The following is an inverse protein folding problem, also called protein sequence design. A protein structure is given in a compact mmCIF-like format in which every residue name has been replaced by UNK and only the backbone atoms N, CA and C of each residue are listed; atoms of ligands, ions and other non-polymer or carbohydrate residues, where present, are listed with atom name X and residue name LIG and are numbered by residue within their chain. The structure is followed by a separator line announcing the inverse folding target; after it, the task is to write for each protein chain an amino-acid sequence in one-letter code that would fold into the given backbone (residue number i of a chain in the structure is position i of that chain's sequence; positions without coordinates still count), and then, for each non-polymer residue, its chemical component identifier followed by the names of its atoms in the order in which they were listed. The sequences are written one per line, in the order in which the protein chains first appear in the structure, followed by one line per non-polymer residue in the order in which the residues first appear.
data_IF_697660962969
#
_entry.id   IF_697660962969
#
_cell.length_a   1.000
_cell.length_b   1.000
_cell.length_c   1.000
_cell.angle_alpha   90.00
_cell.angle_beta   90.00
_cell.angle_gamma   90.00
#
_symmetry.space_group_name_H-M   'P 1'
#
loop_
_entity.id
_entity.type
_entity.pdbx_description
1 polymer ?
#
# COMPACT_ATOMS: atom_id res chain seq x y z
N UNK A 1 4.20 23.00 -2.68
CA UNK A 1 4.64 22.11 -3.14
C UNK A 1 3.71 21.36 -2.85
N UNK A 2 2.66 20.33 -3.37
CA UNK A 2 1.54 19.20 -2.93
C UNK A 2 1.84 18.27 -3.89
N UNK A 3 2.32 17.09 -3.46
CA UNK A 3 2.42 16.09 -3.45
C UNK A 3 1.04 15.00 -2.76
N UNK A 4 0.07 14.57 -3.90
CA UNK A 4 -1.20 14.25 -3.22
C UNK A 4 -1.34 13.06 -2.57
N UNK A 5 -0.32 11.99 -3.21
CA UNK A 5 -0.43 11.07 -2.70
C UNK A 5 0.17 9.93 -4.10
N UNK A 6 0.10 8.68 -3.84
CA UNK A 6 0.44 7.39 -5.12
C UNK A 6 -0.55 7.88 -6.61
N UNK A 7 -0.36 7.74 -7.51
CA UNK A 7 -0.84 8.17 -8.89
C UNK A 7 -1.22 7.10 -9.32
N UNK A 8 0.20 5.95 -9.72
CA UNK A 8 0.16 4.87 -10.39
C UNK A 8 1.71 4.43 -9.37
N UNK A 9 1.51 2.74 -9.56
CA UNK A 9 2.48 1.90 -9.44
C UNK A 9 2.60 0.95 -10.96
N UNK A 10 4.01 0.73 -11.20
CA UNK A 10 4.30 -0.51 -11.89
C UNK A 10 5.01 -1.26 -11.53
N UNK A 11 4.54 -2.30 -12.01
CA UNK A 11 5.28 -3.82 -11.39
C UNK A 11 6.26 -4.64 -12.56
N UNK A 12 7.20 -4.93 -12.76
CA UNK A 12 7.62 -6.15 -13.17
C UNK A 12 7.48 -7.58 -13.11
N UNK A 13 6.71 -8.42 -13.74
CA UNK A 13 5.98 -9.78 -13.50
C UNK A 13 6.57 -10.63 -14.69
N UNK A 14 6.42 -11.91 -14.02
CA UNK A 14 7.42 -12.93 -15.21
C UNK A 14 5.94 -13.62 -15.43
N UNK A 15 4.88 -13.90 -14.71
CA UNK A 15 3.80 -14.56 -15.37
C UNK A 15 2.34 -13.66 -15.27
N UNK A 16 2.53 -12.70 -16.39
CA UNK A 16 1.25 -12.05 -16.46
C UNK A 16 -0.39 -12.30 -16.48
N UNK A 17 -0.51 -13.73 -17.44
CA UNK A 17 -1.79 -14.72 -16.59
C UNK A 17 -2.21 -15.01 -15.00
N UNK A 18 -1.32 -15.28 -14.27
CA UNK A 18 -1.27 -14.87 -13.29
C UNK A 18 -1.75 -13.79 -12.06
N UNK A 19 -1.12 -12.98 -12.76
CA UNK A 19 -1.11 -11.39 -12.25
C UNK A 19 -2.26 -11.05 -12.82
N UNK A 20 -3.22 -11.42 -14.11
CA UNK A 20 -4.03 -10.82 -14.57
C UNK A 20 -5.51 -10.79 -13.74
N UNK A 21 -5.13 -12.57 -13.15
CA UNK A 21 -6.06 -13.11 -12.61
C UNK A 21 -6.28 -12.73 -11.44
N UNK A 22 -4.95 -11.99 -10.54
CA UNK A 22 -4.48 -11.79 -8.74
C UNK A 22 -5.40 -10.64 -9.03
N UNK A 23 -4.94 -9.41 -9.80
CA UNK A 23 -5.14 -7.80 -9.56
C UNK A 23 -7.17 -7.91 -9.69
N UNK A 24 -7.45 -8.87 -10.80
CA UNK A 24 -9.48 -9.14 -11.10
C UNK A 24 -9.85 -9.52 -9.61
N UNK A 25 -9.01 -10.73 -8.73
CA UNK A 25 -9.62 -11.29 -7.50
C UNK A 25 -9.67 -10.18 -6.42
N UNK A 26 -8.31 -9.53 -6.87
CA UNK A 26 -8.20 -8.44 -5.61
C UNK A 26 -9.05 -6.98 -5.76
N UNK A 27 -9.78 -6.90 -6.95
CA UNK A 27 -10.97 -5.95 -6.59
C UNK A 27 -10.62 -4.79 -7.62
N UNK A 28 -9.28 -4.84 -8.56
CA UNK A 28 -9.00 -3.68 -9.59
C UNK A 28 -10.03 -3.79 -10.68
N UNK A 29 -10.08 -2.85 -11.29
CA UNK A 29 -10.83 -2.74 -12.37
C UNK A 29 -10.17 -2.93 -13.83
N UNK A 30 -9.94 -3.79 -14.31
CA UNK A 30 -9.06 -3.73 -15.76
C UNK A 30 -9.35 -2.98 -16.86
N UNK A 31 -8.72 -1.98 -17.33
CA UNK A 31 -8.61 -0.81 -18.22
C UNK A 31 -7.94 -1.16 -20.02
N UNK A 32 -6.78 -2.02 -19.29
CA UNK A 32 -6.14 -2.52 -20.82
C UNK A 32 -5.51 -3.54 -20.28
N UNK A 33 -5.41 -4.62 -21.60
CA UNK A 33 -4.56 -5.87 -21.53
C UNK A 33 -3.84 -5.74 -22.88
N UNK A 34 -2.82 -5.82 -23.12
CA UNK A 34 -1.97 -6.43 -23.85
C UNK A 34 -0.91 -7.25 -23.65
N UNK A 35 -0.27 -7.35 -24.80
CA UNK A 35 0.60 -9.04 -24.99
C UNK A 35 1.69 -9.02 -23.46
N UNK A 36 2.07 -7.68 -23.23
CA UNK A 36 3.49 -7.57 -22.41
C UNK A 36 2.84 -6.49 -21.51
N UNK A 37 1.62 -5.99 -21.28
CA UNK A 37 1.30 -5.37 -20.35
C UNK A 37 -0.32 -5.67 -19.79
N UNK A 38 -0.73 -5.17 -18.32
CA UNK A 38 -2.25 -5.06 -17.68
C UNK A 38 -2.08 -3.73 -17.20
N UNK A 39 -3.14 -3.14 -17.59
CA UNK A 39 -3.66 -1.69 -16.26
C UNK A 39 -4.58 -1.80 -16.02
N UNK A 40 -4.67 -1.62 -14.47
CA UNK A 40 -5.69 -1.64 -13.63
C UNK A 40 -5.78 -0.06 -13.34
N UNK A 41 -7.27 -0.29 -12.57
CA UNK A 41 -7.39 0.95 -11.89
C UNK A 41 -8.36 0.59 -10.64
N UNK A 42 -8.27 1.68 -9.51
CA UNK A 42 -8.64 1.36 -8.23
C UNK A 42 -9.88 2.60 -8.80
N UNK A 43 -11.14 2.69 -7.64
CA UNK A 43 -12.06 3.42 -7.67
C UNK A 43 -11.78 4.78 -8.18
N UNK A 44 -10.77 5.58 -7.52
CA UNK A 44 -10.46 7.10 -7.34
C UNK A 44 -9.37 7.16 -8.44
N UNK A 45 -8.96 6.30 -9.44
CA UNK A 45 -8.32 6.34 -10.35
C UNK A 45 -6.99 5.99 -10.52
N UNK A 46 -6.52 5.67 -9.45
CA UNK A 46 -5.11 5.16 -8.97
C UNK A 46 -4.81 4.69 -9.96
N UNK A 47 -3.96 3.95 -10.48
CA UNK A 47 -3.23 3.13 -11.47
C UNK A 47 -2.43 1.91 -11.00
N UNK A 48 -2.48 0.97 -11.48
CA UNK A 48 -1.82 -0.37 -11.01
C UNK A 48 -1.23 -1.04 -12.87
N UNK A 49 0.13 -1.07 -12.80
CA UNK A 49 0.30 -1.38 -14.29
C UNK A 49 1.45 -2.52 -13.43
N UNK A 50 1.29 -3.61 -14.56
CA UNK A 50 1.65 -5.27 -14.63
C UNK A 50 2.58 -5.47 -15.90
N UNK A 51 3.90 -5.26 -16.46
CA UNK A 51 4.22 -5.15 -17.31
C UNK A 51 5.21 -6.35 -17.33
N UNK A 52 5.91 -7.11 -18.53
CA UNK A 52 6.17 -8.54 -18.68
C UNK A 52 7.92 -7.98 -17.91
N UNK A 53 8.68 -8.68 -17.36
CA UNK A 53 9.46 -8.19 -16.49
C UNK A 53 10.88 -7.75 -17.77
N UNK A 54 11.22 -8.61 -18.94
CA UNK A 54 11.88 -8.20 -20.14
C UNK A 54 11.79 -6.91 -20.74
N UNK A 55 10.44 -6.62 -20.29
CA UNK A 55 10.19 -4.81 -20.98
C UNK A 55 11.05 -3.82 -21.02
N UNK A 56 12.00 -3.44 -22.17
CA UNK A 56 12.69 -2.31 -22.51
C UNK A 56 12.71 -0.94 -21.88
N UNK A 57 11.00 -0.86 -21.84
CA UNK A 57 10.18 0.74 -21.08
C UNK A 57 10.88 0.45 -19.60
N UNK A 58 10.94 -0.96 -19.29
CA UNK A 58 10.57 -0.48 -17.51
C UNK A 58 11.85 -0.10 -16.88
N UNK A 59 11.81 0.92 -15.97
CA UNK A 59 13.02 1.24 -15.06
C UNK A 59 14.17 0.04 -14.34
N UNK A 60 14.96 0.25 -14.11
CA UNK A 60 15.94 -0.92 -13.42
C UNK A 60 15.02 -0.84 -12.46
N UNK A 61 15.33 -2.31 -12.17
CA UNK A 61 14.87 -3.14 -11.06
C UNK A 61 16.01 -2.94 -9.76
N UNK A 62 15.28 -2.62 -8.45
CA UNK A 62 16.04 -2.87 -7.56
C UNK A 62 16.35 -4.35 -6.80
N UNK A 63 15.74 -5.10 -7.22
CA UNK A 63 16.25 -6.81 -6.76
C UNK A 63 15.62 -7.98 -7.62
N UNK A 64 16.32 -8.72 -8.18
CA UNK A 64 15.81 -9.60 -8.67
C UNK A 64 14.67 -10.59 -9.19
N UNK A 65 13.79 -10.78 -10.24
CA UNK A 65 12.41 -11.43 -9.89
C UNK A 65 11.44 -10.11 -10.22
N UNK A 66 10.08 -10.44 -9.47
CA UNK A 66 8.98 -9.89 -9.96
C UNK A 66 8.98 -8.63 -8.72
N UNK A 67 9.19 -7.64 -8.84
CA UNK A 67 9.13 -6.26 -8.31
C UNK A 67 8.54 -5.31 -8.80
N UNK A 68 8.01 -3.87 -7.96
CA UNK A 68 7.74 -3.05 -7.86
C UNK A 68 9.20 -2.06 -9.05
N UNK A 69 8.74 -1.45 -9.98
CA UNK A 69 9.75 -0.66 -10.94
C UNK A 69 9.90 0.67 -10.71
N UNK A 70 8.37 1.37 -10.76
CA UNK A 70 7.91 2.80 -10.38
C UNK A 70 7.40 3.01 -9.70
N UNK A 71 7.36 4.04 -9.04
CA UNK A 71 6.09 5.16 -7.87
C UNK A 71 5.83 6.24 -8.47
N UNK A 72 4.59 6.51 -9.57
CA UNK A 72 4.69 7.95 -9.68
C UNK A 72 3.43 8.74 -8.47
N UNK A 73 3.77 9.41 -7.85
CA UNK A 73 3.28 10.60 -7.26
C UNK A 73 2.50 11.60 -8.05
N UNK A 74 1.20 11.75 -7.41
CA UNK A 74 0.28 12.77 -7.97
C UNK A 74 0.96 14.07 -7.85
N UNK A 75 0.99 15.18 -8.32
CA UNK A 75 1.09 16.43 -8.12
C UNK A 75 -0.53 17.18 -8.52
N UNK A 76 -0.64 18.57 -8.04
CA UNK A 76 -1.36 19.33 -8.03
C UNK A 76 -2.04 20.15 -9.28
N UNK A 77 -0.93 20.46 -9.78
CA UNK A 77 -0.24 21.29 -11.03
C UNK A 77 0.47 21.21 -11.78
N UNK A 78 0.54 21.35 -13.00
CA UNK A 78 1.41 21.77 -13.89
C UNK A 78 2.08 22.62 -13.51
N UNK A 79 2.06 23.53 -12.36
CA UNK A 79 3.37 24.39 -12.28
C UNK A 79 4.02 23.82 -11.17
N UNK A 80 3.08 23.13 -10.44
CA UNK A 80 3.85 22.40 -9.30
C UNK A 80 4.98 21.28 -10.28
N UNK A 81 4.49 20.41 -10.94
CA UNK A 81 5.48 19.56 -11.55
C UNK A 81 6.23 20.47 -12.44
N UNK A 82 6.37 21.85 -13.08
CA UNK A 82 7.27 22.71 -13.58
C UNK A 82 8.54 22.59 -12.22
N UNK A 83 8.07 23.03 -11.07
CA UNK A 83 8.84 23.32 -9.84
C UNK A 83 9.75 22.33 -9.64
N UNK A 84 9.40 21.01 -9.36
CA UNK A 84 9.77 19.64 -9.30
C UNK A 84 10.98 19.58 -10.49
N UNK A 85 10.81 19.53 -11.45
CA UNK A 85 11.18 19.19 -12.86
C UNK A 85 12.44 19.91 -12.99
N UNK A 86 12.30 21.47 -12.25
CA UNK A 86 13.48 22.49 -11.62
C UNK A 86 14.51 21.74 -10.63
N UNK A 87 13.94 21.31 -9.88
CA UNK A 87 14.72 21.43 -8.71
C UNK A 87 15.41 19.50 -8.79
N UNK A 88 14.97 18.54 -9.98
CA UNK A 88 15.45 17.45 -9.82
C UNK A 88 16.45 17.63 -11.31
N UNK A 89 15.88 18.66 -11.74
CA UNK A 89 16.99 18.44 -13.28
C UNK A 89 18.59 18.16 -13.18
N UNK A 90 19.66 17.83 -12.00
CA UNK A 90 20.68 17.81 -12.12
C UNK A 90 21.09 16.14 -11.71
N UNK A 91 19.90 15.79 -10.90
CA UNK A 91 19.88 14.78 -9.97
C UNK A 91 20.32 13.50 -10.92
N UNK A 92 20.93 12.12 -10.87
CA UNK A 92 20.93 10.65 -11.49
C UNK A 92 19.92 10.28 -12.09
N UNK A 93 20.08 10.15 -13.28
CA UNK A 93 18.68 9.73 -13.91
C UNK A 93 17.68 10.57 -14.06
N UNK A 94 18.21 11.80 -14.29
CA UNK A 94 16.64 12.37 -14.37
C UNK A 94 16.00 12.15 -15.79
N UNK A 95 14.88 11.75 -15.65
CA UNK A 95 13.18 11.67 -16.37
C UNK A 95 12.79 12.52 -16.93
N UNK A 96 12.12 13.07 -18.03
CA UNK A 96 11.62 13.93 -18.58
C UNK A 96 10.98 13.22 -19.92
N UNK A 97 9.77 12.93 -19.89
CA UNK A 97 9.05 12.60 -21.08
C UNK A 97 7.83 12.60 -21.31
N UNK A 98 6.38 12.18 -22.13
CA UNK A 98 5.09 11.93 -22.51
C UNK A 98 5.07 10.79 -22.24
N UNK A 99 4.15 9.74 -21.28
CA UNK A 99 3.61 8.66 -20.97
C UNK A 99 2.15 8.85 -20.94
N UNK A 100 1.74 7.93 -21.90
CA UNK A 100 0.01 8.11 -22.04
C UNK A 100 -0.54 9.07 -22.01
N UNK A 101 -0.37 9.98 -22.93
CA UNK A 101 -0.81 11.61 -22.92
C UNK A 101 -0.85 12.45 -22.02
N UNK A 102 0.37 12.25 -20.53
CA UNK A 102 0.98 13.15 -20.09
C UNK A 102 2.43 13.32 -19.68
N UNK A 103 2.55 14.26 -19.26
CA UNK A 103 3.93 15.02 -19.03
C UNK A 103 4.37 14.31 -17.85
N UNK A 104 5.80 13.81 -17.51
CA UNK A 104 6.31 12.79 -16.30
C UNK A 104 7.91 13.12 -16.46
N UNK A 105 7.71 13.43 -15.18
CA UNK A 105 9.04 13.75 -14.90
C UNK A 105 9.24 12.76 -13.60
N UNK A 106 10.83 12.54 -13.78
CA UNK A 106 11.80 11.92 -12.15
C UNK A 106 13.16 11.89 -11.98
N UNK A 107 13.34 10.99 -11.05
CA UNK A 107 15.07 10.13 -11.10
C UNK A 107 15.18 9.10 -10.16
N UNK A 108 16.24 8.39 -9.97
CA UNK A 108 16.28 7.75 -9.09
C UNK A 108 16.73 7.59 -7.92
N UNK A 109 16.16 7.03 -6.89
CA UNK A 109 16.05 7.41 -5.12
C UNK A 109 17.57 6.24 -5.08
N UNK A 110 18.09 6.88 -3.94
CA UNK A 110 19.02 6.15 -3.07
C UNK A 110 19.00 4.46 -3.43
N UNK A 111 17.30 4.19 -3.39
CA UNK A 111 17.20 2.65 -3.18
C UNK A 111 17.48 1.91 -4.35
N UNK A 112 17.34 2.89 -5.65
CA UNK A 112 17.42 2.57 -7.09
C UNK A 112 15.93 2.38 -7.77
N UNK A 113 14.80 2.62 -6.63
CA UNK A 113 13.63 2.66 -7.36
C UNK A 113 13.56 3.94 -8.24
N UNK A 114 12.47 3.90 -9.44
CA UNK A 114 12.30 5.29 -10.78
C UNK A 114 11.13 5.79 -9.51
N UNK A 115 11.19 7.04 -8.78
CA UNK A 115 10.57 8.04 -8.08
C UNK A 115 10.06 8.86 -9.70
N UNK A 116 8.42 9.10 -9.61
CA UNK A 116 8.27 9.83 -10.92
C UNK A 116 7.24 10.67 -10.43
N UNK A 117 6.79 12.13 -10.93
CA UNK A 117 5.75 13.29 -10.45
C UNK A 117 5.25 13.04 -11.89
N UNK A 118 3.81 12.97 -11.71
CA UNK A 118 3.06 13.78 -13.08
C UNK A 118 2.13 14.55 -12.16
N UNK A 119 0.70 15.68 -12.72
CA UNK A 119 -0.03 16.00 -12.80
C UNK A 119 -1.48 14.73 -12.16
N UNK A 120 -2.06 14.85 -10.95
CA UNK A 120 -2.90 13.65 -10.74
C UNK A 120 -3.75 13.18 -12.02
N UNK A 121 -4.13 11.90 -11.75
CA UNK A 121 -5.10 11.47 -12.68
C UNK A 121 -6.07 10.99 -11.78
N UNK A 122 -6.28 11.05 -10.21
CA UNK A 122 -6.83 10.86 -9.65
C UNK A 122 -8.13 11.44 -9.24
N UNK A 123 -9.14 11.49 -9.27
CA UNK A 123 -10.68 12.07 -8.56
C UNK A 123 -11.62 11.52 -7.76
N UNK A 124 -12.10 12.61 -6.87
CA UNK A 124 -12.61 12.56 -5.68
C UNK A 124 -13.84 11.07 -5.90
N UNK A 125 -13.82 10.37 -4.48
CA UNK A 125 -15.08 9.22 -4.71
C UNK A 125 -15.50 9.44 -3.43
N UNK A 126 -16.99 9.25 -3.59
CA UNK A 126 -17.89 9.02 -2.43
C UNK A 126 -18.17 8.07 -1.84
N UNK A 127 -18.12 6.93 -1.13
CA UNK A 127 -18.00 5.89 -0.87
C UNK A 127 -19.24 5.69 0.48
N UNK A 128 -20.35 4.64 0.28
CA UNK A 128 -20.75 4.19 1.67
C UNK A 128 -19.94 3.66 2.78
N UNK A 129 -19.30 3.99 3.39
CA UNK A 129 -19.27 3.70 4.68
C UNK A 129 -19.93 2.93 5.79
N UNK A 130 -18.85 1.62 6.04
CA UNK A 130 -20.42 1.12 7.83
C UNK A 130 -20.12 1.83 8.70
N UNK A 131 -21.10 2.43 9.74
CA UNK A 131 -21.20 3.14 10.84
C UNK A 131 -20.92 2.62 11.77
N UNK A 132 -19.99 2.63 12.76
CA UNK A 132 -19.43 2.07 13.94
C UNK A 132 -20.67 2.53 15.16
N UNK A 133 -20.90 1.62 15.76
CA UNK A 133 -21.47 1.78 16.96
C UNK A 133 -20.49 1.89 18.30
N UNK A 134 -20.37 3.13 18.96
CA UNK A 134 -19.99 2.72 20.42
C UNK A 134 -20.41 3.14 21.15
N UNK A 135 -20.01 2.91 22.71
CA UNK A 135 -20.72 3.15 23.64
C UNK A 135 -21.91 4.41 23.80
N UNK A 136 -21.18 5.88 23.86
CA UNK A 136 -21.97 7.01 23.41
C UNK A 136 -22.26 7.49 22.04
N UNK A 137 -22.43 6.85 21.46
CA UNK A 137 -23.15 6.97 19.57
C UNK A 137 -23.48 5.64 19.29
N UNK A 138 -24.93 5.64 18.80
CA UNK A 138 -25.15 4.44 18.00
C UNK A 138 -26.31 4.94 16.46
N UNK A 139 -25.06 5.25 15.55
CA UNK A 139 -25.92 5.83 14.72
C UNK A 139 -26.80 4.80 13.73
N UNK A 140 -26.59 3.67 13.74
CA UNK A 140 -27.26 2.29 13.28
C UNK A 140 -28.42 1.86 13.54
N UNK A 141 -29.30 2.49 13.49
CA UNK A 141 -31.24 2.71 14.08
C UNK A 141 -31.42 1.69 13.38
N UNK A 142 -31.93 0.70 13.47
CA UNK A 142 -32.88 -0.65 12.66
C UNK A 142 -32.17 -1.04 11.89
N UNK A 143 -30.47 -0.63 11.13
CA UNK A 143 -29.67 -1.50 10.62
C UNK A 143 -28.81 -2.26 10.91
N UNK A 144 -28.37 -3.33 10.56
CA UNK A 144 -27.20 -4.30 10.82
C UNK A 144 -25.62 -3.11 10.29
N UNK A 145 -24.36 -4.14 10.35
CA UNK A 145 -23.07 -3.45 9.68
C UNK A 145 -23.17 -3.65 8.49
N UNK A 146 -22.41 -3.53 7.62
CA UNK A 146 -21.98 -4.24 6.32
C UNK A 146 -21.58 -5.37 6.07
N UNK A 147 -21.55 -6.38 5.24
CA UNK A 147 -21.09 -7.84 5.42
C UNK A 147 -20.47 -7.52 3.75
N UNK A 148 -18.93 -7.05 3.26
CA UNK A 148 -18.83 -6.99 2.12
C UNK A 148 -18.32 -8.53 1.47
N UNK A 149 -18.92 -8.96 0.34
CA UNK A 149 -18.37 -9.91 -0.72
C UNK A 149 -17.46 -10.09 -0.89
N UNK A 150 -16.33 -8.92 -1.26
CA UNK A 150 -15.05 -8.78 -1.66
C UNK A 150 -14.69 -7.23 -1.70
N UNK A 151 -13.36 -6.98 -2.19
CA UNK A 151 -13.16 -5.64 -1.71
C UNK A 151 -13.13 -5.06 -2.65
N UNK A 152 -13.02 -4.06 -3.14
CA UNK A 152 -12.93 -2.77 -4.15
C UNK A 152 -11.87 -1.56 -3.82
N UNK A 153 -10.67 -1.65 -3.86
CA UNK A 153 -9.69 -1.09 -3.45
C UNK A 153 -10.32 0.89 -3.76
N UNK A 154 -9.78 1.75 -3.00
CA UNK A 154 -10.23 2.81 -3.23
C UNK A 154 -8.53 3.64 -3.84
N UNK A 155 -8.16 3.27 -3.41
CA UNK A 155 -6.38 3.72 -4.21
C UNK A 155 -5.04 3.04 -3.63
N UNK A 156 -3.83 3.24 -4.11
CA UNK A 156 -3.05 2.70 -3.17
C UNK A 156 -2.16 3.99 -2.33
N UNK A 157 -2.68 3.51 -1.26
CA UNK A 157 -2.70 3.95 0.01
C UNK A 157 -1.11 4.52 0.84
N UNK A 158 -0.29 3.33 0.19
CA UNK A 158 0.91 3.40 0.64
C UNK A 158 1.96 2.19 -0.09
N UNK A 159 3.44 2.58 0.26
CA UNK A 159 4.40 1.43 -0.56
C UNK A 159 5.45 1.45 0.53
N UNK A 160 6.01 0.04 1.02
CA UNK A 160 7.03 -0.12 1.58
C UNK A 160 8.19 -0.88 1.27
N UNK A 161 9.35 -0.03 1.47
CA UNK A 161 10.81 -0.48 0.80
C UNK A 161 11.71 -0.75 1.44
N UNK A 162 12.02 -2.13 1.46
CA UNK A 162 13.66 -2.53 2.21
C UNK A 162 14.52 -1.84 1.82
N UNK A 163 15.37 -1.10 2.65
CA UNK A 163 16.13 -0.10 1.90
C UNK A 163 17.57 -0.26 2.75
N UNK A 164 18.80 -0.14 2.20
CA UNK A 164 20.02 -0.22 2.64
C UNK A 164 20.76 0.73 3.68
N UNK A 165 19.86 2.21 3.60
CA UNK A 165 20.10 3.25 4.22
C UNK A 165 18.72 3.99 4.29
N UNK A 166 18.00 4.22 5.70
CA UNK A 166 17.11 4.34 5.60
C UNK A 166 17.30 5.97 5.73
N UNK A 167 18.63 6.77 6.41
CA UNK A 167 18.49 7.90 6.45
C UNK A 167 19.00 8.81 5.53
N UNK A 168 19.32 8.08 5.00
CA UNK A 168 19.91 8.80 3.38
C UNK A 168 18.57 8.93 2.26
N UNK A 169 17.88 7.56 2.14
CA UNK A 169 16.42 7.65 1.54
C UNK A 169 15.69 8.58 2.00
N UNK A 170 15.24 8.34 3.67
CA UNK A 170 14.34 9.47 4.07
C UNK A 170 14.73 10.96 3.66
N UNK A 171 15.78 11.10 4.13
CA UNK A 171 16.23 12.71 3.51
C UNK A 171 15.90 12.92 2.02
N UNK A 172 16.63 12.10 0.92
CA UNK A 172 16.12 12.15 -0.36
C UNK A 172 14.68 12.09 -0.53
N UNK A 173 13.85 12.17 0.26
CA UNK A 173 12.10 12.06 0.15
C UNK A 173 11.64 13.30 0.46
N UNK A 174 12.70 13.67 1.91
CA UNK A 174 12.18 15.16 2.26
C UNK A 174 12.50 16.24 1.86
N UNK A 175 13.61 16.46 1.17
CA UNK A 175 14.41 17.60 0.70
C UNK A 175 13.96 17.20 -0.93
N UNK A 176 13.62 16.46 -1.72
CA UNK A 176 13.47 16.92 -2.94
C UNK A 176 11.92 16.85 -3.67
N UNK A 177 10.95 15.85 -2.47
CA UNK A 177 9.88 15.82 -2.69
C UNK A 177 9.05 16.59 -1.76
N UNK A 178 9.62 17.08 -0.35
CA UNK A 178 8.89 17.64 0.41
C UNK A 178 7.97 16.78 1.77
N UNK A 179 8.42 15.67 1.62
CA UNK A 179 7.65 14.54 2.45
C UNK A 179 8.04 14.83 4.17
N UNK A 180 6.67 14.47 4.87
CA UNK A 180 7.36 14.96 6.00
C UNK A 180 7.01 13.69 6.92
N UNK A 181 8.14 13.86 7.60
CA UNK A 181 7.83 12.12 8.92
C UNK A 181 6.49 12.47 9.27
N UNK A 182 6.27 11.22 9.96
CA UNK A 182 4.77 10.73 10.71
C UNK A 182 5.39 10.29 12.05
N UNK A 183 6.05 9.44 12.26
CA UNK A 183 6.25 8.15 12.98
C UNK A 183 8.03 7.99 12.50
N UNK A 184 8.92 7.36 13.49
CA UNK A 184 9.95 6.19 12.85
C UNK A 184 10.37 5.30 13.72
N UNK A 185 11.32 4.14 13.43
CA UNK A 185 11.93 3.87 14.19
C UNK A 185 13.66 3.64 14.30
N UNK A 186 13.93 4.45 15.07
CA UNK A 186 15.55 4.68 15.25
C UNK A 186 16.52 4.17 14.69
N UNK A 187 17.00 4.25 13.48
CA UNK A 187 17.77 4.19 12.88
C UNK A 187 17.36 3.06 11.78
N UNK A 188 15.80 2.60 11.97
CA UNK A 188 15.50 1.54 11.28
C UNK A 188 14.51 1.56 10.28
N UNK A 189 13.24 2.42 11.17
CA UNK A 189 12.46 2.81 10.12
C UNK A 189 12.13 4.36 10.00
N UNK A 190 11.44 4.73 8.99
CA UNK A 190 10.60 6.00 8.46
C UNK A 190 9.50 5.98 7.65
N UNK A 191 8.08 6.62 8.80
CA UNK A 191 7.02 6.44 7.86
C UNK A 191 6.55 7.74 7.69
N UNK A 192 7.01 8.15 6.41
CA UNK A 192 6.67 9.44 5.78
C UNK A 192 5.15 10.10 4.62
N UNK A 193 4.83 11.04 5.30
CA UNK A 193 3.24 11.23 4.20
C UNK A 193 3.63 12.22 3.22
N UNK A 194 2.91 11.99 1.96
CA UNK A 194 3.59 13.55 1.29
C UNK A 194 3.43 14.79 1.82
N UNK A 195 2.25 15.11 2.65
CA UNK A 195 2.18 16.30 2.97
C UNK A 195 1.73 16.52 4.14
N UNK A 196 2.02 17.84 4.83
CA UNK A 196 1.81 18.25 6.31
C UNK A 196 0.81 17.21 6.90
N UNK A 197 -0.29 17.60 6.64
CA UNK A 197 -1.75 17.34 6.56
C UNK A 197 -1.80 15.65 5.46
N UNK A 198 -2.66 14.93 6.16
CA UNK A 198 -3.32 13.58 5.27
C UNK A 198 -3.17 12.38 6.18
N UNK A 199 -3.01 10.76 5.68
CA UNK A 199 -3.09 9.76 6.18
C UNK A 199 -1.52 9.82 7.43
N UNK A 200 -1.17 8.76 7.82
CA UNK A 200 -0.59 8.41 8.61
C UNK A 200 0.89 8.17 7.80
N UNK A 201 0.91 7.46 6.43
CA UNK A 201 2.01 7.64 5.71
C UNK A 201 1.77 7.11 4.21
N UNK A 202 2.15 7.63 3.45
CA UNK A 202 2.49 7.47 1.89
C UNK A 202 3.61 6.38 1.59
N UNK A 203 4.65 6.35 2.51
CA UNK A 203 5.88 5.87 2.14
C UNK A 203 6.51 5.13 3.53
N UNK A 204 6.59 4.27 3.88
CA UNK A 204 7.64 3.87 4.65
C UNK A 204 8.70 2.75 4.37
N UNK A 205 10.04 3.17 4.70
CA UNK A 205 11.31 2.95 4.48
C UNK A 205 11.54 2.46 5.59
N UNK A 206 12.00 0.66 5.33
CA UNK A 206 12.22 -0.34 6.42
C UNK A 206 13.91 -0.52 6.24
N UNK A 207 14.91 -0.67 6.95
CA UNK A 207 15.91 -0.70 6.95
C UNK A 207 16.49 -2.03 7.81
N UNK A 208 16.73 -3.46 7.69
CA UNK A 208 16.79 -4.56 8.03
C UNK A 208 17.80 -4.87 8.47
N UNK A 209 18.58 -5.38 9.27
CA UNK A 209 20.02 -6.05 9.88
C UNK A 209 20.32 -7.19 8.65
N UNK A 210 20.26 -7.55 8.00
CA UNK A 210 20.35 -8.27 6.97
C UNK A 210 20.77 -7.46 5.52
N UNK A 211 20.56 -6.59 5.63
CA UNK A 211 20.63 -5.47 4.24
C UNK A 211 20.17 -5.93 3.03
N UNK A 212 18.81 -6.96 3.37
CA UNK A 212 17.81 -6.62 2.26
C UNK A 212 17.86 -5.41 1.70
N UNK A 213 17.55 -5.24 0.36
CA UNK A 213 16.95 -4.28 -0.29
C UNK A 213 15.78 -4.49 -1.28
N UNK A 214 14.68 -3.76 -1.48
CA UNK A 214 13.75 -4.56 -2.28
C UNK A 214 12.23 -4.05 -1.99
N UNK A 215 11.36 -4.36 -2.46
CA UNK A 215 10.21 -4.43 -2.27
C UNK A 215 9.78 -4.83 -1.00
N UNK A 216 9.18 -4.45 0.25
CA UNK A 216 7.81 -5.43 1.05
C UNK A 216 6.72 -5.54 0.70
N UNK A 217 5.97 -4.14 0.55
CA UNK A 217 4.51 -4.29 0.04
C UNK A 217 4.34 -3.05 -0.25
N UNK A 218 2.80 -3.37 -1.10
CA UNK A 218 2.28 -2.18 -1.18
C UNK A 218 0.29 -2.63 -0.69
N UNK A 219 0.09 -1.12 -0.23
CA UNK A 219 -1.26 -1.35 0.31
C UNK A 219 -2.15 -0.70 -0.01
N UNK A 220 -3.66 -1.17 0.03
CA UNK A 220 -4.58 -0.44 -0.70
C UNK A 220 -5.98 0.10 0.02
N UNK A 221 -6.25 0.73 0.02
CA UNK A 221 -6.70 1.43 1.25
C UNK A 221 -8.71 0.99 0.70
N UNK A 222 -8.94 0.75 1.57
CA UNK A 222 -10.66 -0.09 1.42
C UNK A 222 -11.29 0.98 2.36
N UNK A 223 -12.80 1.16 2.30
CA UNK A 223 -13.47 1.83 2.89
C UNK A 223 -13.69 1.78 4.36
N UNK A 224 -13.46 0.58 4.81
CA UNK A 224 -13.66 0.52 6.56
C UNK A 224 -13.47 -1.24 6.94
N UNK A 225 -13.38 -1.52 8.32
CA UNK A 225 -13.07 -2.58 8.33
C UNK A 225 -13.56 -3.95 7.90
N UNK A 226 -14.99 -3.94 7.72
CA UNK A 226 -15.59 -4.71 7.54
C UNK A 226 -14.94 -4.96 6.11
N UNK A 227 -14.85 -4.42 4.99
CA UNK A 227 -14.03 -4.37 3.76
C UNK A 227 -12.83 -5.39 3.52
N UNK A 228 -11.99 -5.01 4.61
CA UNK A 228 -10.62 -5.78 5.20
C UNK A 228 -11.11 -6.94 5.27
N UNK A 229 -12.30 -7.37 6.00
CA UNK A 229 -12.51 -8.81 6.20
C UNK A 229 -13.14 -9.26 5.45
N UNK A 230 -13.84 -8.53 4.81
CA UNK A 230 -14.71 -9.07 3.26
C UNK A 230 -13.84 -9.24 2.08
N UNK A 231 -13.11 -8.47 1.98
CA UNK A 231 -11.80 -8.28 0.79
C UNK A 231 -10.79 -9.84 1.05
N UNK A 232 -10.26 -9.80 1.90
CA UNK A 232 -9.30 -10.98 2.32
C UNK A 232 -10.54 -12.18 2.72
N UNK A 233 -11.23 -12.94 3.10
CA UNK A 233 -12.19 -14.07 2.99
C UNK A 233 -12.06 -14.07 1.15
N UNK A 234 -12.49 -13.36 0.56
CA UNK A 234 -12.92 -12.97 -0.82
C UNK A 234 -11.53 -13.97 -1.14
N UNK A 235 -10.73 -13.32 -1.14
CA UNK A 235 -9.09 -13.52 -1.68
C UNK A 235 -8.68 -15.02 -1.34
N UNK A 236 -9.02 -15.07 -0.11
CA UNK A 236 -8.72 -16.37 0.78
C UNK A 236 -9.83 -17.25 0.03
N UNK A 237 -10.94 -17.32 -0.48
CA UNK A 237 -11.93 -18.30 -1.07
C UNK A 237 -11.09 -18.32 -2.93
N UNK A 238 -10.61 -17.53 -3.34
CA UNK A 238 -10.02 -17.77 -4.57
C UNK A 238 -8.93 -18.26 -4.59
N UNK A 239 -8.57 -18.68 -3.66
CA UNK A 239 -7.39 -19.45 -3.05
C UNK A 239 -5.72 -18.90 -3.35
N UNK A 240 -6.04 -17.38 -2.51
CA UNK A 240 -4.53 -16.28 -2.80
C UNK A 240 -4.09 -17.12 -1.23
N UNK A 241 -2.49 -17.26 -1.21
CA UNK A 241 -2.11 -17.39 0.33
C UNK A 241 -2.16 -15.87 0.82
N UNK A 242 -2.26 -16.07 2.69
CA UNK A 242 -2.49 -14.90 3.46
C UNK A 242 -0.91 -15.17 3.76
N UNK A 243 -0.19 -14.02 4.28
CA UNK A 243 1.09 -14.28 4.69
C UNK A 243 0.84 -13.60 6.16
N UNK A 244 -0.08 -12.89 6.47
CA UNK A 244 -0.05 -12.50 7.72
C UNK A 244 -1.29 -11.41 7.95
N UNK A 245 -2.29 -12.05 9.14
CA UNK A 245 -3.66 -10.79 8.89
C UNK A 245 -5.08 -11.77 9.39
N UNK A 246 -5.82 -11.26 9.03
CA UNK A 246 -5.96 -9.85 9.73
C UNK A 246 -5.57 -9.84 10.92
N UNK A 247 -5.32 -8.06 11.19
CA UNK A 247 -4.57 -7.33 11.94
C UNK A 247 -4.62 -5.95 12.58
N UNK A 248 -4.03 -5.76 13.35
CA UNK A 248 -4.14 -3.92 13.48
C UNK A 248 -2.74 -3.17 13.78
N UNK A 249 -2.47 -2.71 13.19
CA UNK A 249 -1.13 -1.63 13.40
C UNK A 249 -0.90 -0.31 14.67
N UNK A 250 -0.32 -1.11 16.25
CA UNK A 250 -0.64 0.44 17.17
C UNK A 250 0.18 1.59 16.27
N UNK A 251 1.04 1.70 15.47
CA UNK A 251 1.44 2.71 14.91
C UNK A 251 0.85 3.49 14.35
N UNK A 252 0.26 3.38 13.40
CA UNK A 252 -0.75 3.93 12.44
C UNK A 252 -2.33 3.65 12.72
N UNK A 253 -2.58 2.77 14.34
CA UNK A 253 -3.98 2.64 14.19
C UNK A 253 -4.49 1.86 13.28
N UNK A 254 -3.95 1.35 11.82
CA UNK A 254 -5.06 0.62 10.75
C UNK A 254 -4.94 -0.48 10.86
N UNK A 255 -5.97 -1.03 10.71
CA UNK A 255 -6.47 -2.58 10.34
C UNK A 255 -5.99 -2.77 9.16
N UNK A 256 -5.20 -4.24 8.99
CA UNK A 256 -4.39 -4.55 7.78
C UNK A 256 -5.09 -6.19 7.40
N UNK A 257 -4.79 -6.67 6.10
CA UNK A 257 -4.62 -8.13 5.58
C UNK A 257 -3.64 -8.44 4.92
N UNK A 258 -2.35 -8.86 5.05
CA UNK A 258 -1.63 -9.15 4.22
C UNK A 258 -1.68 -10.77 2.98
N UNK A 259 -1.52 -10.39 1.78
CA UNK A 259 -0.79 -11.58 1.04
C UNK A 259 0.28 -11.90 -0.01
N UNK A 260 0.13 -12.63 -0.21
CA UNK A 260 1.44 -13.07 -1.14
C UNK A 260 1.25 -12.35 -2.75
N UNK A 261 2.13 -11.68 -3.21
CA UNK A 261 1.89 -10.82 -4.79
C UNK A 261 2.43 -11.79 -5.70
N UNK A 262 2.31 -12.34 -6.74
CA UNK A 262 2.72 -12.70 -7.80
C UNK A 262 3.76 -11.80 -8.54
N UNK A 263 3.14 -10.91 -8.53
CA UNK A 263 4.32 -9.53 -9.07
C UNK A 263 5.01 -8.86 -8.12
N UNK A 264 5.68 -9.56 -7.15
CA UNK A 264 6.12 -8.99 -5.94
C UNK A 264 5.91 -8.40 -4.42
N UNK A 265 6.64 -8.65 -3.57
CA UNK A 265 6.06 -8.53 -2.40
C UNK A 265 4.89 -8.72 -2.08
N UNK A 266 4.67 -7.98 -0.93
CA UNK A 266 3.49 -8.49 -0.19
C UNK A 266 2.23 -7.31 -1.10
N UNK A 267 1.28 -7.81 -0.93
CA UNK A 267 -0.21 -6.95 -0.89
C UNK A 267 -1.16 -6.22 0.12
N UNK A 268 -1.49 -6.11 0.43
CA UNK A 268 -2.29 -5.53 1.69
C UNK A 268 -3.32 -4.85 1.60
N UNK A 269 -4.41 -5.31 2.10
CA UNK A 269 -5.90 -4.74 2.25
C UNK A 269 -5.91 -3.76 3.33
N UNK A 270 -5.56 -2.08 3.55
CA UNK A 270 -5.68 -1.80 4.99
C UNK A 270 -7.30 -0.84 4.85
N UNK A 271 -7.55 -0.27 6.52
CA UNK A 271 -8.33 0.86 6.29
C UNK A 271 -7.66 1.45 8.51
N UNK A 272 -8.63 2.23 8.36
CA UNK A 272 -8.65 3.46 9.96
C UNK A 272 -7.37 3.73 9.93
N UNK A 273 -6.70 3.90 9.05
CA UNK A 273 -5.16 5.03 9.78
C UNK A 273 -5.41 6.41 9.99
N UNK A 274 -4.61 6.55 11.17
CA UNK A 274 -4.94 8.05 11.88
C UNK A 274 -4.65 9.46 10.65
N UNK A 275 -5.32 9.96 10.83
CA UNK A 275 -5.22 11.60 10.08
C UNK A 275 -4.07 12.39 10.80
N UNK A 276 -3.21 12.76 10.29
CA UNK A 276 -2.23 13.75 10.93
C UNK A 276 -2.47 15.27 9.94
N UNK A 277 -1.91 16.21 11.22
CA UNK A 277 -2.06 17.43 10.21
C UNK A 277 -0.22 17.94 10.64
N UNK A 278 0.11 19.65 10.50
CA UNK A 278 1.16 19.71 10.41
C UNK A 278 1.71 19.82 12.04
N UNK A 279 0.71 19.71 13.02
CA UNK A 279 1.12 19.76 14.50
C UNK A 279 1.25 18.50 14.87
N UNK A 280 1.09 17.70 14.06
CA UNK A 280 1.36 16.53 14.44
C UNK A 280 3.55 16.16 15.22
N UNK A 281 3.39 15.99 16.05
CA UNK A 281 4.53 15.43 17.12
C UNK A 281 5.08 13.95 16.44
N UNK A 282 5.64 13.74 15.60
CA UNK A 282 6.69 12.40 15.72
C UNK A 282 7.19 11.67 16.18
N UNK A 283 6.98 10.51 16.63
CA UNK A 283 7.22 9.58 17.33
C UNK A 283 8.21 8.62 17.16
N UNK A 284 8.88 8.45 18.32
CA UNK A 284 9.84 6.60 17.96
C UNK A 284 9.50 5.76 18.74
N UNK A 285 9.40 4.59 17.80
CA UNK A 285 8.89 3.83 18.49
C UNK A 285 10.41 2.10 18.90
N UNK A 286 10.57 1.64 19.57
CA UNK A 286 11.59 0.47 19.58
C UNK A 286 10.99 -0.82 18.37
N UNK A 287 11.76 -1.68 17.96
CA UNK A 287 11.02 -2.60 16.98
C UNK A 287 10.85 -3.80 18.03
N UNK A 288 10.10 -3.82 17.52
CA UNK A 288 8.83 -4.85 18.63
C UNK A 288 7.93 -5.91 18.25
N UNK A 289 7.55 -7.26 18.11
CA UNK A 289 6.11 -8.22 18.10
C UNK A 289 5.13 -7.08 18.17
N UNK A 290 5.30 -7.03 19.49
CA UNK A 290 3.93 -6.02 20.27
C UNK A 290 3.80 -4.55 19.33
N UNK A 291 5.01 -4.13 18.89
CA UNK A 291 4.78 -2.91 18.28
C UNK A 291 4.72 -3.08 16.63
N UNK A 292 4.78 -4.05 16.13
CA UNK A 292 4.23 -4.16 14.63
C UNK A 292 2.37 -4.47 14.36
N UNK A 293 2.27 -5.23 15.44
CA UNK A 293 0.83 -5.51 15.28
C UNK A 293 0.35 -5.92 16.97
N UNK A 294 -0.73 -5.31 17.16
CA UNK A 294 -1.51 -5.09 18.51
C UNK A 294 -2.05 -6.56 18.49
N UNK A 295 -2.83 -7.20 17.69
CA UNK A 295 -2.53 -8.61 17.03
C UNK A 295 -2.64 -8.82 15.46
N UNK A 296 -2.50 -10.18 15.24
CA UNK A 296 -2.62 -10.68 13.97
C UNK A 296 -2.63 -11.91 14.20
N UNK A 297 -3.84 -12.60 13.40
CA UNK A 297 -3.98 -13.97 12.78
C UNK A 297 -2.84 -14.17 12.00
N UNK A 298 -1.86 -15.40 12.02
CA UNK A 298 -1.02 -15.91 11.80
C UNK A 298 -1.27 -16.83 10.69
N UNK A 299 -1.20 -17.23 9.49
CA UNK A 299 -1.85 -17.88 8.60
C UNK A 299 -3.10 -17.39 7.79
N UNK A 300 -3.84 -16.46 8.45
CA UNK A 300 -5.27 -16.27 8.37
C UNK A 300 -6.63 -16.70 8.47
N UNK A 301 -7.02 -16.35 7.67
CA UNK A 301 -8.89 -16.75 8.14
C UNK A 301 -8.90 -17.66 6.85
N UNK A 302 -9.77 -18.93 6.48
CA UNK A 302 -10.22 -19.86 5.55
C UNK A 302 -11.60 -19.14 5.00
N UNK A 303 -11.62 -18.60 3.69
CA UNK A 303 -12.95 -17.94 3.07
C UNK A 303 -13.80 -18.93 3.04
N UNK A 304 -14.02 -19.59 3.39
CA UNK A 304 -15.25 -20.63 3.50
C UNK A 304 -16.13 -20.80 5.09
N UNK A 305 -14.69 -21.77 5.89
CA UNK A 305 -15.10 -21.90 7.24
C UNK A 305 -15.33 -20.29 8.09
N UNK A 306 -14.50 -19.62 7.56
CA UNK A 306 -14.60 -17.87 8.35
C UNK A 306 -13.65 -18.82 9.95
N UNK A 307 -12.73 -19.44 10.00
CA UNK A 307 -11.81 -19.64 10.72
C UNK A 307 -10.22 -19.73 10.32
N UNK A 308 -9.76 -19.92 11.47
CA UNK A 308 -8.27 -19.41 11.58
C UNK A 308 -7.46 -20.77 10.82
N UNK A 309 -7.07 -20.63 9.12
CA UNK A 309 -6.56 -21.58 8.96
C UNK A 309 -5.16 -22.39 10.08
N UNK A 310 -5.44 -23.80 10.08
CA UNK A 310 -4.35 -24.63 11.33
C UNK A 310 -4.63 -24.37 11.97
N UNK A 311 -5.53 -23.87 13.00
CA UNK A 311 -6.14 -23.30 14.09
C UNK A 311 -5.94 -25.08 14.96
N UNK A 312 -5.24 -25.93 15.99
CA UNK A 312 -6.16 -26.66 16.20
C UNK A 312 -7.14 -26.67 17.05
N UNK A 313 -8.07 -27.19 16.59
CA UNK A 313 -9.41 -25.95 17.39
C UNK A 313 -8.89 -26.68 18.59
N UNK A 314 -10.11 -25.93 19.64
CA UNK A 314 -10.05 -26.43 21.43
C UNK A 314 -10.25 -27.89 21.71
N UNK A 315 -9.07 -28.74 21.89
CA UNK A 315 -8.89 -30.01 21.96
C UNK A 315 -9.37 -29.60 23.70
N UNK A 316 -10.54 -29.17 24.14
CA UNK A 316 -11.27 -29.35 25.51
C UNK A 316 -12.99 -28.94 25.10
N UNK A 317 -13.53 -30.41 25.80
CA UNK A 317 -15.44 -29.51 25.83
C UNK A 317 -15.45 -28.35 26.51
N UNK A 318 -16.61 -27.54 25.95
CA UNK A 318 -17.09 -26.57 26.59
C UNK A 318 -16.21 -26.01 28.04
N UNK A 319 -15.97 -24.69 28.06
CA UNK A 319 -16.42 -24.03 29.28
C UNK A 319 -17.36 -24.46 30.51
N UNK A 320 -18.50 -24.75 30.16
CA UNK A 320 -19.75 -24.54 30.65
C UNK A 320 -20.25 -25.90 31.40
N UNK A 321 -19.27 -27.18 31.11
CA UNK A 321 -19.18 -28.66 31.84
C UNK A 321 -18.67 -28.78 32.80
N UNK A 322 -19.33 -27.90 33.82
CA UNK A 322 -19.07 -28.55 35.53
C UNK A 322 -18.54 -29.96 35.79
N UNK A 323 -17.43 -30.01 36.50
CA UNK A 323 -17.10 -30.79 37.40
C UNK A 323 -18.45 -31.68 38.13
#
# INVERSE_FOLDING_TARGET
MSVLGIDQITYGADDLPTCRRFFEDWGLALKSEAPGELVFECLNGCRVVVAALDDANLPPAMEEGPTLREVVWGVESEADLERYATAIANDPAFFDASIDGARRIGCIDPNGLAVRLQVSRKHAVEVDCGAMNTWNAKPRLNQSAPIYERATPIEVGHVVFFVNDVKATSAFYAERFGFVGSDSYPNRGAFMRCAPEGGHHDLFLLQIPSGKRGLNHVAFTVRDIHEVFGGGLHFSRQGWDTQLGPGRHPVSSAYFWYFKNPAGGLIEYYADEDQLTAEWQPREFEPGPTVFAEWAVDGGLDGHTRRQKNAEGPKGAFLTEKK
#
